data_IF_133266234825
#
_entry.id   IF_133266234825
#
_cell.length_a   1.000
_cell.length_b   1.000
_cell.length_c   1.000
_cell.angle_alpha   90.00
_cell.angle_beta   90.00
_cell.angle_gamma   90.00
#
_symmetry.space_group_name_H-M   'P 1'
#
loop_
_entity.id
_entity.type
_entity.pdbx_description
1 polymer ?
#
# COMPACT_ATOMS: atom_id res chain seq x y z
N UNK A 1 10.04 24.32 41.27
CA UNK A 1 10.58 24.00 39.68
C UNK A 1 11.87 24.45 39.76
N UNK A 2 12.58 23.78 38.87
CA UNK A 2 14.02 24.46 38.35
C UNK A 2 13.55 25.16 37.12
N UNK A 3 13.47 26.06 36.82
CA UNK A 3 13.67 26.70 34.97
C UNK A 3 14.39 26.17 34.14
N UNK A 4 14.07 25.33 33.25
CA UNK A 4 14.64 24.39 31.99
C UNK A 4 15.64 25.47 31.10
N UNK A 5 16.72 24.95 30.80
CA UNK A 5 17.57 26.08 29.84
C UNK A 5 16.56 27.11 28.84
N UNK A 6 16.78 28.27 28.68
CA UNK A 6 16.28 28.52 27.65
C UNK A 6 16.48 28.45 26.17
N UNK A 7 15.16 28.29 25.61
CA UNK A 7 15.52 28.07 24.30
C UNK A 7 16.58 28.85 23.40
N UNK A 8 17.33 28.08 23.00
CA UNK A 8 18.59 28.90 21.52
C UNK A 8 18.77 29.19 20.39
N UNK A 9 16.95 27.92 20.20
CA UNK A 9 16.83 27.92 18.39
C UNK A 9 15.93 28.56 18.17
N UNK A 10 15.50 30.05 17.44
CA UNK A 10 14.71 30.42 17.15
C UNK A 10 13.53 29.70 16.44
N UNK A 11 12.42 30.63 16.44
CA UNK A 11 11.35 29.72 16.16
C UNK A 11 11.31 29.82 13.93
N UNK A 12 11.47 30.99 13.82
CA UNK A 12 11.78 30.87 12.34
C UNK A 12 13.00 30.23 12.01
N UNK A 13 14.36 29.69 12.66
CA UNK A 13 14.96 28.15 12.21
C UNK A 13 14.50 26.85 12.19
N UNK A 14 13.14 26.64 13.11
CA UNK A 14 12.30 25.65 13.44
C UNK A 14 11.50 25.29 12.39
N UNK A 15 10.66 26.45 11.80
CA UNK A 15 10.10 26.87 10.67
C UNK A 15 10.50 26.18 9.17
N UNK A 16 12.35 27.18 8.78
CA UNK A 16 12.78 26.78 8.32
C UNK A 16 13.28 25.37 8.17
N UNK A 17 13.38 24.45 9.18
CA UNK A 17 14.25 23.16 9.19
C UNK A 17 12.83 21.93 9.13
N UNK A 18 11.69 22.45 9.22
CA UNK A 18 10.12 21.70 9.00
C UNK A 18 9.87 22.21 7.24
N UNK A 19 9.88 23.16 7.08
CA UNK A 19 9.19 23.24 5.76
C UNK A 19 10.39 22.95 4.52
N UNK A 20 11.79 22.38 4.85
CA UNK A 20 12.71 21.85 4.65
C UNK A 20 12.39 20.49 4.43
N UNK A 21 12.00 19.55 5.69
CA UNK A 21 12.02 18.75 5.32
C UNK A 21 10.80 17.90 5.08
N UNK A 22 10.09 18.82 4.96
CA UNK A 22 8.53 18.34 4.42
C UNK A 22 8.58 18.61 2.76
N UNK A 23 9.49 19.07 2.03
CA UNK A 23 9.58 19.96 0.19
C UNK A 23 10.50 19.32 -0.34
N UNK A 24 11.59 19.34 0.31
CA UNK A 24 12.99 18.84 -0.20
C UNK A 24 13.38 17.58 0.24
N UNK A 25 14.43 16.97 -0.68
CA UNK A 25 15.16 15.29 -0.33
C UNK A 25 16.67 15.95 -0.40
N UNK A 26 17.50 15.25 0.65
CA UNK A 26 18.82 15.56 0.48
C UNK A 26 19.36 15.28 -0.89
N UNK A 27 20.64 16.54 -0.95
CA UNK A 27 21.38 16.52 -1.86
C UNK A 27 22.48 15.01 -2.38
N UNK A 28 22.33 14.21 -1.44
CA UNK A 28 22.86 13.46 -1.43
C UNK A 28 22.44 12.05 -2.55
N UNK A 29 21.56 12.25 -3.05
CA UNK A 29 20.96 11.29 -3.76
C UNK A 29 20.23 10.38 -2.58
N UNK A 30 20.20 10.58 -1.39
CA UNK A 30 19.36 9.83 -0.49
C UNK A 30 17.65 9.90 -0.47
N UNK A 31 16.95 9.08 -0.49
CA UNK A 31 15.64 9.01 -0.39
C UNK A 31 14.88 9.51 0.50
N UNK A 32 15.64 10.01 1.72
CA UNK A 32 14.50 10.57 2.84
C UNK A 32 15.73 11.28 3.65
N UNK A 33 15.14 12.56 4.28
CA UNK A 33 15.96 13.17 5.54
C UNK A 33 16.59 12.20 6.36
N UNK A 34 18.05 11.92 6.69
CA UNK A 34 18.42 11.51 7.89
C UNK A 34 18.59 12.68 8.68
N UNK A 35 18.67 12.59 10.33
CA UNK A 35 18.85 13.49 11.26
C UNK A 35 19.93 14.16 11.14
N UNK A 36 21.36 13.48 10.59
CA UNK A 36 22.71 14.28 10.40
C UNK A 36 22.41 15.13 8.53
N UNK A 37 21.47 14.67 7.83
CA UNK A 37 21.88 15.31 6.90
C UNK A 37 21.35 16.66 6.77
N UNK A 38 20.22 16.24 7.39
CA UNK A 38 19.16 18.02 7.57
C UNK A 38 19.72 18.40 8.71
N UNK A 39 20.82 17.99 9.87
CA UNK A 39 21.21 19.07 10.57
C UNK A 39 22.43 19.80 9.84
N UNK A 40 23.12 18.41 9.26
CA UNK A 40 24.60 19.83 8.31
C UNK A 40 23.68 20.62 7.75
N UNK A 41 23.05 20.45 6.95
CA UNK A 41 22.02 21.65 6.12
C UNK A 41 21.17 22.84 6.68
N UNK A 42 21.03 22.22 7.77
CA UNK A 42 20.27 23.25 8.58
C UNK A 42 21.24 24.22 9.70
N UNK A 43 22.82 23.51 9.78
CA UNK A 43 23.43 23.95 10.72
C UNK A 43 22.51 23.93 12.30
N UNK A 44 21.86 23.16 12.56
CA UNK A 44 21.16 22.77 13.61
C UNK A 44 22.08 21.23 14.69
N UNK A 45 22.18 21.36 15.65
CA UNK A 45 22.82 20.41 16.25
C UNK A 45 22.01 19.06 16.05
N UNK A 46 22.60 17.47 15.89
CA UNK A 46 21.65 16.61 15.16
C UNK A 46 20.40 15.62 16.48
N UNK A 47 21.14 16.63 17.66
CA UNK A 47 20.53 15.99 18.89
C UNK A 47 19.14 17.23 19.00
N UNK A 48 19.24 18.25 18.77
CA UNK A 48 18.01 19.07 18.81
C UNK A 48 16.97 18.72 17.61
N UNK A 49 17.51 18.62 16.53
CA UNK A 49 16.89 18.17 14.94
C UNK A 49 16.18 16.95 15.10
N UNK A 50 16.52 15.72 16.16
CA UNK A 50 15.90 14.72 16.68
C UNK A 50 14.99 14.77 17.81
N UNK A 51 14.95 15.82 18.67
CA UNK A 51 13.93 15.99 19.61
C UNK A 51 13.14 17.12 18.98
N UNK A 52 12.60 17.92 18.17
CA UNK A 52 11.94 18.36 17.08
C UNK A 52 11.39 17.30 16.51
N UNK A 53 11.87 16.76 15.74
CA UNK A 53 11.27 15.58 15.12
C UNK A 53 10.45 14.35 15.82
N UNK A 54 10.94 14.08 17.42
CA UNK A 54 10.02 13.73 18.04
C UNK A 54 8.74 14.48 18.37
N UNK A 55 9.15 15.64 18.72
CA UNK A 55 8.09 17.04 19.59
C UNK A 55 7.11 16.83 18.42
N UNK A 56 7.00 16.84 17.31
CA UNK A 56 6.08 17.28 15.76
C UNK A 56 5.46 16.08 15.23
N UNK A 57 6.35 15.16 15.73
CA UNK A 57 6.01 13.74 14.98
C UNK A 57 6.47 12.80 13.72
N UNK A 58 7.66 13.91 12.97
CA UNK A 58 8.05 14.04 11.83
C UNK A 58 9.01 12.31 11.88
N UNK A 59 8.48 11.82 11.06
CA UNK A 59 8.71 10.76 10.28
C UNK A 59 9.46 10.34 8.92
N UNK A 60 10.49 10.83 8.52
CA UNK A 60 10.99 11.19 6.81
C UNK A 60 11.67 9.99 6.68
N UNK A 61 11.89 9.16 7.71
CA UNK A 61 12.44 7.54 6.94
C UNK A 61 10.93 6.79 7.03
N UNK A 62 10.17 7.20 7.26
CA UNK A 62 8.87 6.04 7.11
C UNK A 62 7.76 6.45 6.16
N UNK A 63 7.50 5.67 5.42
CA UNK A 63 6.44 5.40 4.50
C UNK A 63 5.20 4.69 5.25
N UNK A 64 4.10 5.06 5.17
CA UNK A 64 2.86 4.07 5.02
C UNK A 64 1.86 3.39 3.57
N UNK A 65 1.49 2.65 3.91
CA UNK A 65 0.48 2.15 2.74
C UNK A 65 -0.57 2.59 2.66
N UNK A 66 -1.24 3.28 1.87
CA UNK A 66 -2.68 3.62 1.96
C UNK A 66 -3.05 3.14 0.48
N UNK A 67 -4.98 2.93 0.45
CA UNK A 67 -5.56 2.70 -0.90
C UNK A 67 -6.94 3.33 -0.39
N UNK A 68 -7.30 4.42 -1.07
CA UNK A 68 -8.82 4.91 -1.41
C UNK A 68 -9.18 4.45 -2.66
N UNK A 69 -10.44 3.87 -2.25
CA UNK A 69 -11.53 3.37 -3.69
C UNK A 69 -11.90 4.82 -3.85
N UNK A 70 -12.19 4.96 -4.51
CA UNK A 70 -13.21 6.14 -6.06
C UNK A 70 -14.54 5.77 -5.90
N UNK A 71 -14.76 4.24 -6.01
CA UNK A 71 -15.99 3.53 -5.91
C UNK A 71 -17.45 4.24 -5.17
N UNK A 72 -17.96 4.70 -5.29
CA UNK A 72 -19.53 5.09 -4.46
C UNK A 72 -20.09 4.07 -3.85
N UNK A 73 -20.13 3.02 -4.22
CA UNK A 73 -20.46 1.89 -3.57
C UNK A 73 -19.19 0.90 -2.96
N UNK A 74 -18.35 1.16 -2.73
CA UNK A 74 -17.65 0.60 -2.07
C UNK A 74 -17.63 -0.27 -0.88
N UNK A 75 -18.40 0.31 -0.03
CA UNK A 75 -18.56 -0.08 1.18
C UNK A 75 -19.80 -1.45 1.23
N UNK A 76 -20.65 -1.04 0.22
CA UNK A 76 -21.41 -2.17 -0.43
C UNK A 76 -21.09 -3.65 -0.87
N UNK A 77 -20.42 -3.33 -2.02
CA UNK A 77 -19.27 -4.73 -2.85
C UNK A 77 -18.41 -4.92 -1.91
N UNK A 78 -17.71 -4.82 -0.94
CA UNK A 78 -17.16 -4.85 0.19
C UNK A 78 -17.72 -5.16 1.33
N UNK A 79 -19.17 -4.69 1.81
CA UNK A 79 -19.93 -6.40 2.33
C UNK A 79 -20.03 -7.40 1.71
N UNK A 80 -20.70 -7.31 0.53
CA UNK A 80 -21.15 -8.90 -0.54
C UNK A 80 -19.95 -9.83 -0.76
N UNK A 81 -18.38 -9.27 -0.44
CA UNK A 81 -17.32 -9.85 -0.48
C UNK A 81 -16.90 -10.59 0.77
N UNK A 82 -17.16 -9.49 1.68
CA UNK A 82 -16.81 -10.41 3.37
C UNK A 82 -18.01 -11.07 3.23
N UNK A 83 -19.14 -11.31 3.24
CA UNK A 83 -20.14 -12.05 3.49
C UNK A 83 -20.14 -13.21 2.84
N UNK A 84 -19.50 -13.51 1.63
CA UNK A 84 -18.54 -15.13 1.00
C UNK A 84 -17.89 -15.74 1.73
N UNK A 85 -17.13 -14.75 2.18
CA UNK A 85 -16.19 -15.54 3.36
C UNK A 85 -17.01 -16.07 4.70
N UNK A 86 -17.57 -15.34 5.26
CA UNK A 86 -18.26 -15.34 6.57
C UNK A 86 -19.56 -16.62 6.67
N UNK A 87 -20.16 -16.33 5.47
CA UNK A 87 -21.49 -17.76 5.31
C UNK A 87 -21.71 -17.71 3.59
N UNK A 88 -20.64 -18.63 3.02
CA UNK A 88 -20.30 -19.07 1.65
C UNK A 88 -21.67 -19.96 1.43
N UNK A 89 -22.25 -19.83 0.06
CA UNK A 89 -23.38 -20.23 -0.29
C UNK A 89 -23.24 -21.64 -0.78
N UNK A 90 -24.05 -22.50 -0.60
CA UNK A 90 -23.90 -23.86 -0.74
C UNK A 90 -23.37 -24.38 -1.84
N UNK A 91 -22.23 -25.23 -2.05
CA UNK A 91 -21.97 -25.55 -3.32
C UNK A 91 -21.35 -24.28 -4.21
N UNK A 92 -20.83 -23.09 -3.60
CA UNK A 92 -20.05 -22.19 -3.77
C UNK A 92 -18.57 -22.51 -3.89
N UNK A 93 -17.90 -21.85 -5.06
CA UNK A 93 -16.49 -22.19 -4.78
C UNK A 93 -16.08 -20.51 -4.45
N UNK A 94 -14.81 -20.54 -3.46
CA UNK A 94 -14.01 -19.21 -3.73
C UNK A 94 -12.78 -19.40 -3.86
N UNK A 95 -11.99 -18.90 -4.71
CA UNK A 95 -11.03 -18.53 -4.84
C UNK A 95 -10.32 -17.11 -4.79
N UNK A 96 -9.09 -17.10 -4.09
CA UNK A 96 -8.46 -16.05 -3.60
C UNK A 96 -7.19 -15.86 -5.01
N UNK A 97 -7.31 -15.10 -6.14
CA UNK A 97 -6.44 -14.17 -7.01
C UNK A 97 -5.14 -13.97 -6.09
N UNK A 98 -3.74 -13.92 -6.46
CA UNK A 98 -2.70 -12.73 -6.10
C UNK A 98 -2.16 -12.45 -7.55
N UNK A 99 -1.47 -11.20 -7.51
CA UNK A 99 -0.97 -10.82 -8.95
C UNK A 99 0.68 -10.82 -8.22
N UNK A 100 1.59 -11.53 -8.83
CA UNK A 100 2.63 -11.27 -8.15
C UNK A 100 3.73 -10.81 -9.25
N UNK A 101 3.80 -9.45 -9.79
CA UNK A 101 4.61 -8.93 -10.97
C UNK A 101 6.25 -9.17 -10.49
N UNK A 102 6.84 -9.49 -11.40
CA UNK A 102 8.26 -9.33 -11.27
C UNK A 102 8.64 -7.99 -11.34
N UNK A 103 8.37 -6.55 -10.86
CA UNK A 103 9.16 -5.29 -11.53
C UNK A 103 8.73 -4.59 -10.11
N UNK A 104 10.00 -3.61 -10.00
CA UNK A 104 10.08 -2.93 -9.10
C UNK A 104 8.87 -2.05 -9.41
N UNK A 105 8.14 -1.84 -8.09
CA UNK A 105 7.20 -0.34 -8.58
C UNK A 105 7.41 1.03 -8.33
N UNK A 106 8.61 1.44 -9.62
CA UNK A 106 9.08 2.81 -10.38
C UNK A 106 8.34 3.59 -10.04
N UNK A 107 6.90 3.63 -10.96
CA UNK A 107 6.28 4.73 -10.99
C UNK A 107 4.55 3.77 -10.57
N UNK A 108 3.65 4.81 -9.93
CA UNK A 108 2.45 4.71 -9.07
C UNK A 108 1.52 5.51 -9.85
N UNK A 109 0.81 4.60 -9.54
CA UNK A 109 -0.63 4.86 -9.76
C UNK A 109 -1.41 6.46 -9.74
N UNK A 110 -1.14 6.61 -8.30
CA UNK A 110 -1.58 7.34 -7.57
C UNK A 110 -0.40 8.32 -7.04
N UNK A 111 -0.62 9.45 -6.68
CA UNK A 111 0.70 10.51 -6.07
C UNK A 111 0.76 10.35 -4.58
N UNK A 112 1.29 10.40 -4.36
CA UNK A 112 1.99 9.89 -2.81
C UNK A 112 1.51 10.92 -2.02
N UNK A 113 1.07 10.41 -0.61
CA UNK A 113 0.31 11.73 0.41
C UNK A 113 1.56 11.77 0.63
N UNK A 114 1.62 13.56 0.69
CA UNK A 114 2.59 14.26 1.70
C UNK A 114 2.68 13.90 2.52
N UNK A 115 3.79 13.76 3.53
CA UNK A 115 4.31 13.84 5.06
C UNK A 115 3.78 15.10 5.86
N UNK A 116 3.08 15.19 7.26
CA UNK A 116 3.01 16.06 7.89
C UNK A 116 3.04 15.99 9.20
N UNK A 117 2.64 16.81 10.06
CA UNK A 117 3.22 16.91 11.72
C UNK A 117 1.90 14.92 12.58
N UNK A 118 3.16 14.33 12.74
CA UNK A 118 1.81 13.00 13.43
C UNK A 118 1.58 12.13 12.17
N UNK A 119 1.67 12.15 11.28
CA UNK A 119 1.49 11.45 9.91
C UNK A 119 2.32 11.50 9.02
N UNK A 120 2.91 10.13 8.43
CA UNK A 120 3.94 9.61 7.43
C UNK A 120 3.45 9.95 6.04
N UNK A 121 4.51 9.82 5.45
CA UNK A 121 4.13 9.91 3.67
C UNK A 121 3.65 8.84 3.33
N UNK A 122 2.19 8.58 2.84
CA UNK A 122 1.66 7.66 2.35
C UNK A 122 1.83 7.20 0.80
N UNK A 123 1.56 5.54 0.49
CA UNK A 123 2.44 5.74 -0.87
C UNK A 123 1.20 4.66 -1.17
N UNK A 124 0.83 4.08 -2.39
CA UNK A 124 -0.18 3.60 -2.74
C UNK A 124 0.93 2.14 -3.45
N UNK A 125 0.06 0.85 -3.17
CA UNK A 125 0.84 -0.22 -3.82
C UNK A 125 0.48 -0.56 -5.03
N UNK A 126 -0.24 0.29 -5.86
CA UNK A 126 -0.58 0.02 -7.46
C UNK A 126 0.49 1.06 -8.01
N UNK A 127 0.95 0.18 -8.99
CA UNK A 127 1.92 0.75 -10.27
C UNK A 127 1.88 0.19 -11.42
N UNK A 128 2.46 1.41 -11.98
CA UNK A 128 2.28 1.39 -13.37
C UNK A 128 3.13 0.04 -14.28
N UNK A 129 2.25 -1.07 -15.11
CA UNK A 129 3.02 -2.21 -15.75
C UNK A 129 3.56 -1.57 -16.67
N UNK A 130 4.69 -1.35 -17.03
CA UNK A 130 5.57 -1.59 -18.33
C UNK A 130 5.62 -2.52 -19.19
N UNK A 131 4.78 -3.37 -19.43
CA UNK A 131 5.09 -4.48 -20.17
C UNK A 131 5.29 -5.77 -19.41
N UNK A 132 5.68 -5.76 -18.07
CA UNK A 132 6.65 -6.57 -17.28
C UNK A 132 5.59 -8.02 -17.02
N UNK A 133 6.47 -8.84 -16.78
CA UNK A 133 5.39 -10.57 -16.99
C UNK A 133 5.04 -10.25 -15.88
N UNK A 134 3.78 -10.99 -15.37
CA UNK A 134 3.34 -11.33 -13.94
C UNK A 134 2.86 -12.57 -13.81
N UNK A 135 3.18 -13.00 -12.47
CA UNK A 135 2.50 -14.30 -12.08
C UNK A 135 1.42 -14.08 -11.47
N UNK A 136 0.58 -14.98 -11.96
CA UNK A 136 -0.88 -14.93 -11.33
C UNK A 136 -1.07 -16.73 -10.64
N UNK A 137 -1.55 -16.71 -9.12
CA UNK A 137 -2.02 -17.91 -8.58
C UNK A 137 -3.16 -17.96 -7.77
N UNK A 138 -4.28 -18.96 -7.78
CA UNK A 138 -5.40 -19.22 -7.59
C UNK A 138 -5.29 -19.99 -6.18
N UNK A 139 -6.07 -19.65 -5.13
CA UNK A 139 -5.78 -20.24 -3.69
C UNK A 139 -7.80 -20.80 -3.57
N UNK A 140 -7.84 -21.79 -3.57
CA UNK A 140 -8.82 -22.52 -2.92
C UNK A 140 -8.93 -22.23 -0.99
N UNK A 141 -9.87 -21.45 -0.46
CA UNK A 141 -9.94 -21.01 0.61
C UNK A 141 -10.32 -22.26 1.75
N UNK A 142 -11.60 -23.02 1.03
CA UNK A 142 -11.85 -24.19 1.51
C UNK A 142 -10.76 -25.24 1.61
N UNK A 143 -10.19 -25.56 1.00
CA UNK A 143 -9.29 -26.60 0.99
C UNK A 143 -7.64 -26.41 0.90
N UNK A 144 -7.13 -25.38 0.74
CA UNK A 144 -5.92 -24.86 0.80
C UNK A 144 -5.26 -25.00 -0.43
N UNK A 145 -6.07 -25.96 -1.52
CA UNK A 145 -5.50 -26.12 -2.73
C UNK A 145 -5.29 -25.27 -3.51
N UNK A 146 -3.66 -24.66 -4.18
CA UNK A 146 -3.84 -23.20 -5.15
C UNK A 146 -3.15 -24.16 -6.83
N UNK A 147 -3.74 -23.44 -7.42
CA UNK A 147 -3.75 -23.59 -8.83
C UNK A 147 -2.68 -23.58 -9.11
N UNK A 148 -1.42 -24.48 -10.28
CA UNK A 148 -0.03 -24.06 -10.77
C UNK A 148 -0.06 -22.45 -11.24
N UNK A 149 1.14 -21.99 -11.20
CA UNK A 149 0.99 -20.88 -11.87
C UNK A 149 1.26 -20.62 -13.01
N UNK A 150 0.20 -19.95 -14.09
CA UNK A 150 0.32 -19.54 -15.08
C UNK A 150 1.13 -18.78 -15.43
N UNK A 151 2.56 -18.98 -16.03
CA UNK A 151 4.07 -18.43 -16.36
C UNK A 151 3.76 -17.83 -17.60
N UNK A 152 2.49 -17.54 -18.38
CA UNK A 152 3.09 -17.26 -19.52
C UNK A 152 1.86 -15.91 -19.80
N UNK A 153 1.44 -14.61 -19.18
CA UNK A 153 0.68 -13.66 -19.15
C UNK A 153 1.32 -12.30 -19.35
N UNK A 154 2.00 -11.74 -20.64
CA UNK A 154 2.41 -10.39 -20.74
C UNK A 154 1.05 -9.01 -21.14
N UNK A 155 1.13 -8.57 -20.53
CA UNK A 155 0.17 -7.05 -20.61
C UNK A 155 -0.90 -6.60 -19.69
N UNK A 156 -1.10 -5.49 -19.69
CA UNK A 156 -2.47 -4.33 -18.89
C UNK A 156 -3.80 -5.43 -18.68
N UNK A 157 -3.97 -6.31 -19.89
CA UNK A 157 -5.68 -6.54 -19.67
C UNK A 157 -5.77 -8.04 -19.03
N UNK A 158 -4.92 -8.25 -18.29
CA UNK A 158 -4.86 -9.70 -18.14
C UNK A 158 -5.56 -10.72 -16.89
N UNK A 159 -5.82 -10.09 -15.81
CA UNK A 159 -6.52 -10.65 -14.51
C UNK A 159 -7.60 -11.06 -15.13
N UNK A 160 -8.33 -10.19 -15.65
CA UNK A 160 -9.76 -10.63 -16.26
C UNK A 160 -9.62 -11.69 -17.33
N UNK A 161 -8.86 -12.04 -18.03
CA UNK A 161 -8.15 -13.39 -18.70
C UNK A 161 -7.67 -14.65 -17.76
N UNK A 162 -7.18 -14.34 -17.12
CA UNK A 162 -7.18 -15.48 -15.85
C UNK A 162 -8.09 -16.08 -15.29
N UNK A 163 -8.65 -14.99 -14.53
CA UNK A 163 -9.96 -15.12 -13.71
C UNK A 163 -10.60 -15.73 -15.39
N UNK A 164 -10.74 -15.76 -16.61
CA UNK A 164 -11.94 -16.19 -17.30
C UNK A 164 -11.25 -17.20 -17.47
N UNK A 165 -9.79 -17.84 -17.49
CA UNK A 165 -9.59 -19.11 -18.08
C UNK A 165 -9.94 -20.30 -16.41
N UNK A 166 -10.13 -19.21 -15.49
CA UNK A 166 -10.03 -20.55 -14.27
C UNK A 166 -11.69 -20.49 -14.20
N UNK A 167 -12.64 -19.64 -14.79
CA UNK A 167 -14.51 -19.60 -14.26
C UNK A 167 -14.29 -20.87 -15.68
N UNK A 168 -13.61 -21.21 -16.79
CA UNK A 168 -13.61 -21.85 -17.76
C UNK A 168 -13.11 -23.22 -16.97
N UNK A 169 -12.58 -23.54 -15.77
CA UNK A 169 -11.86 -24.86 -15.78
C UNK A 169 -13.43 -25.10 -14.65
N UNK A 170 -13.71 -24.52 -13.89
CA UNK A 170 -14.58 -24.66 -12.94
C UNK A 170 -16.24 -25.28 -13.99
N UNK A 171 -16.38 -26.73 -13.35
CA UNK A 171 -17.59 -27.30 -14.50
C UNK A 171 -18.48 -26.42 -14.37
N UNK A 172 -19.76 -26.10 -15.73
CA UNK A 172 -20.97 -25.71 -15.39
C UNK A 172 -21.86 -26.68 -14.65
N UNK A 173 -21.97 -26.14 -13.95
CA UNK A 173 -23.41 -26.49 -12.64
C UNK A 173 -24.02 -26.04 -12.28
N UNK A 174 -23.38 -24.82 -11.99
CA UNK A 174 -24.24 -23.53 -11.63
C UNK A 174 -23.50 -22.46 -11.82
N UNK A 175 -24.46 -20.92 -11.53
CA UNK A 175 -24.23 -20.24 -12.19
C UNK A 175 -23.03 -19.11 -11.78
N UNK A 176 -21.81 -18.77 -12.68
CA UNK A 176 -20.74 -18.88 -12.09
C UNK A 176 -21.14 -17.13 -12.25
N UNK A 177 -20.50 -16.25 -10.92
CA UNK A 177 -20.50 -14.80 -10.82
C UNK A 177 -19.75 -14.06 -10.15
N UNK A 178 -18.37 -14.08 -11.31
CA UNK A 178 -17.15 -13.49 -11.17
C UNK A 178 -17.55 -12.00 -10.83
N UNK A 179 -17.41 -11.78 -9.35
CA UNK A 179 -17.62 -10.34 -9.09
C UNK A 179 -16.18 -9.61 -8.40
N UNK A 180 -15.91 -8.16 -8.82
CA UNK A 180 -14.64 -7.74 -8.48
C UNK A 180 -14.68 -6.87 -7.71
N UNK A 181 -13.72 -6.82 -6.56
CA UNK A 181 -14.22 -6.05 -5.25
C UNK A 181 -12.56 -5.94 -5.11
N UNK A 182 -11.95 -4.62 -5.35
CA UNK A 182 -10.21 -4.82 -4.66
C UNK A 182 -10.59 -3.88 -3.40
N UNK A 183 -10.64 -5.36 -2.26
CA UNK A 183 -11.17 -4.95 -0.60
C UNK A 183 -9.72 -3.89 -0.09
N UNK A 184 -9.99 -3.33 0.49
CA UNK A 184 -8.63 -2.60 1.10
C UNK A 184 -8.88 -2.85 2.92
N UNK A 185 -8.45 -3.07 3.64
CA UNK A 185 -8.38 -2.81 5.07
C UNK A 185 -7.51 -1.99 5.13
N UNK A 186 -8.30 -1.07 6.16
CA UNK A 186 -7.15 0.01 6.84
C UNK A 186 -6.74 -0.58 8.54
N UNK A 187 -7.04 -1.89 8.87
CA UNK A 187 -6.79 -2.29 10.36
C UNK A 187 -6.11 -3.46 10.57
N UNK A 188 -4.94 -3.86 9.27
CA UNK A 188 -3.78 -5.49 9.91
C UNK A 188 -2.74 -4.79 9.50
N UNK A 189 -2.18 -4.18 10.68
CA UNK A 189 -1.35 -3.92 11.59
C UNK A 189 -0.19 -4.91 10.77
N UNK A 190 1.25 -4.12 9.94
CA UNK A 190 2.42 -3.88 10.34
C UNK A 190 3.19 -5.31 9.28
N UNK A 191 2.24 -6.06 8.83
CA UNK A 191 2.80 -7.27 7.84
C UNK A 191 2.36 -7.24 6.30
N UNK A 192 1.83 -6.12 5.79
CA UNK A 192 1.71 -5.70 4.24
C UNK A 192 1.41 -6.90 3.46
N UNK A 193 0.66 -7.78 4.09
CA UNK A 193 -0.30 -8.93 3.04
C UNK A 193 -1.35 -8.21 2.56
N UNK A 194 -1.22 -7.84 1.76
CA UNK A 194 -2.62 -7.43 0.96
C UNK A 194 -2.93 -8.17 -0.16
N UNK A 195 -3.96 -9.16 -0.06
CA UNK A 195 -4.27 -10.36 -1.35
C UNK A 195 -5.42 -8.98 -1.86
N UNK A 196 -5.20 -9.00 -3.41
CA UNK A 196 -6.83 -8.80 -4.11
C UNK A 196 -7.07 -9.92 -3.68
N UNK A 197 -7.94 -10.21 -3.08
CA UNK A 197 -9.51 -11.16 -3.04
C UNK A 197 -10.20 -11.33 -4.55
N UNK A 198 -10.42 -11.79 -5.49
CA UNK A 198 -11.13 -11.77 -6.94
C UNK A 198 -11.32 -13.32 -6.49
N UNK A 199 -12.74 -13.12 -5.75
CA UNK A 199 -13.68 -14.06 -5.48
C UNK A 199 -14.41 -14.89 -6.56
N UNK A 200 -14.04 -15.75 -7.43
CA UNK A 200 -14.51 -16.26 -8.16
C UNK A 200 -15.78 -17.75 -8.21
N UNK A 201 -16.88 -16.63 -7.42
CA UNK A 201 -18.09 -17.67 -7.75
C UNK A 201 -18.54 -19.02 -9.15
#
# INVERSE_FOLDING_TARGET
>A
MRPGKPRTIDDERVAQLIHKTLHTRAADGSTHWSVRTIAAETAISPTSVHCYFKLLGLQPHRSESFKLSTDQFFIEKLRDVVGLYLSPPENALVLCVDEKSQCQALERTQPMLPMGFGYVEGVTHDYVRHGTTTLFAALNVLNGAYSPPANRVTGIRNSGRFCAKLTRRCRPTSTCTASWTTTVDRSLNDRGIYTPIDILL
#
